data_IF_734511716640
#
_entry.id   IF_734511716640
#
_cell.length_a   1.000
_cell.length_b   1.000
_cell.length_c   1.000
_cell.angle_alpha   90.00
_cell.angle_beta   90.00
_cell.angle_gamma   90.00
#
_symmetry.space_group_name_H-M   'P 1'
#
loop_
_entity.id
_entity.type
_entity.pdbx_description
1 polymer ?
#
# COMPACT_ATOMS: atom_id res chain seq x y z
N UNK A 1 -11.45 -20.03 -9.94
CA UNK A 1 -12.42 -19.41 -10.30
C UNK A 1 -12.86 -18.53 -9.19
N UNK A 2 -12.93 -19.25 -7.66
CA UNK A 2 -13.74 -18.07 -7.05
C UNK A 2 -12.83 -17.06 -6.36
N UNK A 3 -11.89 -16.98 -6.44
CA UNK A 3 -10.67 -15.94 -6.17
C UNK A 3 -10.74 -14.83 -7.58
N UNK A 4 -10.70 -15.48 -8.79
CA UNK A 4 -11.07 -14.11 -9.75
C UNK A 4 -12.61 -13.37 -10.02
N UNK A 5 -13.58 -14.41 -9.35
CA UNK A 5 -14.59 -13.77 -9.31
C UNK A 5 -14.93 -12.71 -8.45
N UNK A 6 -13.95 -13.13 -6.82
CA UNK A 6 -13.95 -11.74 -5.82
C UNK A 6 -13.02 -10.69 -6.08
N UNK A 7 -11.99 -10.99 -7.05
CA UNK A 7 -11.14 -9.91 -7.78
C UNK A 7 -12.05 -8.87 -8.15
N UNK A 8 -12.86 -9.82 -9.40
CA UNK A 8 -13.97 -8.60 -10.39
C UNK A 8 -14.58 -8.17 -9.75
N UNK A 9 -15.59 -9.22 -8.70
CA UNK A 9 -16.65 -8.02 -8.06
C UNK A 9 -16.29 -7.03 -6.65
N UNK A 10 -14.81 -7.21 -6.50
CA UNK A 10 -14.42 -6.30 -5.63
C UNK A 10 -14.41 -6.45 -4.36
N UNK A 11 -15.37 -8.09 -3.71
CA UNK A 11 -15.09 -7.98 -2.60
C UNK A 11 -14.41 -7.90 -1.78
N UNK A 12 -13.99 -7.15 -0.65
CA UNK A 12 -13.12 -6.51 0.73
C UNK A 12 -12.98 -5.36 0.43
N UNK A 13 -13.40 -4.46 -0.86
CA UNK A 13 -12.54 -3.18 -0.83
C UNK A 13 -14.13 -2.66 0.10
N UNK A 14 -13.74 -1.51 0.57
CA UNK A 14 -15.04 -0.71 1.00
C UNK A 14 -16.05 -0.30 0.06
N UNK A 15 -16.78 0.05 0.14
CA UNK A 15 -18.66 0.10 -0.15
C UNK A 15 -18.19 2.00 -1.50
N UNK A 16 -17.17 2.73 -0.86
CA UNK A 16 -16.68 3.74 -1.75
C UNK A 16 -16.01 3.37 -2.79
N UNK A 17 -14.67 2.33 -2.94
CA UNK A 17 -13.71 2.48 -3.41
C UNK A 17 -14.92 1.30 -4.40
N UNK A 18 -15.81 0.38 -4.43
CA UNK A 18 -16.43 -0.78 -5.01
C UNK A 18 -17.82 0.30 -6.08
N UNK A 19 -18.42 1.54 -5.18
CA UNK A 19 -18.90 2.27 -6.00
C UNK A 19 -18.15 2.85 -7.21
N UNK A 20 -16.60 3.69 -6.85
CA UNK A 20 -15.67 4.34 -7.84
C UNK A 20 -15.65 3.28 -9.09
N UNK A 21 -14.86 1.65 -8.90
CA UNK A 21 -14.46 1.29 -9.56
C UNK A 21 -15.66 0.50 -10.49
N UNK A 22 -17.11 0.51 -10.20
CA UNK A 22 -17.80 0.20 -11.05
C UNK A 22 -18.99 1.42 -11.58
N UNK A 23 -18.25 2.41 -11.42
CA UNK A 23 -18.90 3.62 -12.31
C UNK A 23 -18.45 3.91 -13.27
N UNK A 24 -19.76 4.68 -14.17
CA UNK A 24 -20.24 4.84 -15.63
C UNK A 24 -20.05 5.73 -15.60
N UNK A 25 -18.83 6.80 -15.45
CA UNK A 25 -18.96 8.32 -15.60
C UNK A 25 -17.79 8.48 -16.33
N UNK A 26 -17.28 9.84 -16.88
CA UNK A 26 -16.16 10.25 -17.99
C UNK A 26 -14.69 10.14 -16.93
N UNK A 27 -14.88 10.35 -16.01
CA UNK A 27 -13.86 10.47 -15.31
C UNK A 27 -13.63 9.07 -14.88
N UNK A 28 -14.25 8.20 -15.00
CA UNK A 28 -13.78 6.67 -14.35
C UNK A 28 -12.37 6.21 -15.21
N UNK A 29 -11.98 6.52 -16.33
CA UNK A 29 -10.76 6.42 -17.03
C UNK A 29 -9.77 6.72 -16.73
N UNK A 30 -9.52 8.11 -15.52
CA UNK A 30 -8.73 8.43 -14.92
C UNK A 30 -8.37 7.53 -13.68
N UNK A 31 -8.91 6.51 -13.35
CA UNK A 31 -8.78 5.29 -12.36
C UNK A 31 -7.16 4.81 -12.86
N UNK A 32 -6.41 4.94 -12.29
CA UNK A 32 -5.43 4.04 -12.60
C UNK A 32 -5.36 2.94 -12.21
N UNK A 33 -5.95 2.60 -10.61
CA UNK A 33 -6.63 0.94 -9.93
C UNK A 33 -5.57 1.41 -8.63
N UNK A 34 -6.20 0.67 -7.72
CA UNK A 34 -6.32 0.52 -6.14
C UNK A 34 -4.48 0.55 -6.02
N UNK A 35 -4.60 1.05 -4.95
CA UNK A 35 -3.15 1.33 -4.62
C UNK A 35 -2.19 -0.18 -4.65
N UNK A 36 -2.77 -1.20 -3.82
CA UNK A 36 -2.30 -2.64 -3.61
C UNK A 36 -2.03 -3.36 -4.59
N UNK A 37 -2.97 -3.34 -5.72
CA UNK A 37 -3.33 -3.88 -7.06
C UNK A 37 -2.26 -3.62 -8.50
N UNK A 38 -1.58 -2.15 -7.50
CA UNK A 38 -0.23 -1.85 -8.46
C UNK A 38 0.85 -2.14 -8.33
N UNK A 39 1.19 -2.81 -6.75
CA UNK A 39 2.63 -3.45 -6.57
C UNK A 39 2.72 -4.90 -7.30
N UNK A 40 4.23 -4.98 -7.29
CA UNK A 40 4.67 -6.13 -7.21
C UNK A 40 5.21 -6.97 -6.15
N UNK A 41 4.63 -7.53 -5.38
CA UNK A 41 5.49 -7.80 -3.99
C UNK A 41 6.26 -9.71 -3.94
N UNK A 42 7.16 -9.72 -3.56
CA UNK A 42 7.55 -11.13 -3.17
C UNK A 42 7.08 -11.99 -1.65
N UNK A 43 6.45 -12.86 -1.93
CA UNK A 43 5.80 -13.43 -0.77
C UNK A 43 6.61 -13.09 0.72
N UNK A 44 7.84 -13.31 0.42
CA UNK A 44 8.56 -12.75 1.60
C UNK A 44 8.56 -11.32 2.50
N UNK A 45 7.60 -10.50 1.48
CA UNK A 45 8.00 -8.93 1.96
C UNK A 45 6.01 -9.37 2.13
N UNK A 46 4.80 -9.77 1.94
CA UNK A 46 3.81 -9.58 1.80
C UNK A 46 3.22 -8.99 3.02
N UNK A 47 3.50 -9.60 4.26
CA UNK A 47 3.09 -9.34 5.11
C UNK A 47 3.44 -8.20 5.34
N UNK A 48 4.79 -7.63 5.36
CA UNK A 48 5.49 -6.10 5.98
C UNK A 48 4.94 -5.37 5.02
N UNK A 49 4.65 -5.53 3.79
CA UNK A 49 4.31 -4.15 2.76
C UNK A 49 2.45 -4.12 3.00
N UNK A 50 1.75 -5.06 3.59
CA UNK A 50 0.38 -5.05 3.55
C UNK A 50 0.44 -4.07 5.00
N UNK A 51 1.00 -4.39 6.12
CA UNK A 51 0.93 -3.90 7.31
C UNK A 51 1.57 -2.38 7.32
N UNK A 52 2.53 -2.29 6.32
CA UNK A 52 3.11 -0.76 6.24
C UNK A 52 1.96 -0.04 5.50
N UNK A 53 1.22 -0.52 4.14
CA UNK A 53 0.24 0.36 3.75
C UNK A 53 -1.35 0.66 4.20
N UNK A 54 -1.05 -0.40 5.71
CA UNK A 54 -2.72 -0.23 5.79
C UNK A 54 -4.01 0.18 5.46
N UNK A 55 -4.55 1.05 5.32
CA UNK A 55 -5.92 1.55 5.37
C UNK A 55 -5.25 2.06 3.84
N UNK A 56 -4.26 2.59 3.46
CA UNK A 56 -3.85 3.07 2.29
C UNK A 56 -3.69 2.09 1.13
N UNK A 57 -3.81 1.01 1.18
CA UNK A 57 -3.93 -0.22 0.68
C UNK A 57 -4.99 -0.18 -0.61
N UNK A 58 -6.67 0.73 -0.36
CA UNK A 58 -7.31 0.74 -0.76
C UNK A 58 -7.62 2.05 -1.61
N UNK A 59 -6.12 3.20 -1.17
CA UNK A 59 -6.61 3.86 -1.85
C UNK A 59 -6.20 3.62 -3.21
N UNK A 60 -7.42 5.28 -4.13
CA UNK A 60 -7.31 4.61 -5.09
C UNK A 60 -6.46 6.15 -6.27
N UNK A 61 -5.89 5.38 -7.08
CA UNK A 61 -4.71 6.66 -7.48
C UNK A 61 -5.04 7.00 -8.45
N UNK A 62 -5.53 8.04 -8.89
CA UNK A 62 -6.33 8.86 -9.72
C UNK A 62 -4.97 10.07 -10.63
N UNK A 63 -5.39 9.53 -12.53
CA UNK A 63 -4.07 10.39 -13.30
C UNK A 63 -4.22 12.10 -12.39
N UNK A 64 -5.58 12.56 -12.49
CA UNK A 64 -5.73 13.85 -11.94
C UNK A 64 -6.46 14.32 -10.37
N UNK A 65 -5.87 15.78 -10.12
CA UNK A 65 -6.72 16.32 -9.04
C UNK A 65 -8.47 16.42 -9.30
N UNK A 66 -8.36 16.99 -10.79
CA UNK A 66 -9.80 17.16 -11.45
C UNK A 66 -10.30 16.26 -11.01
N UNK A 67 -10.18 14.89 -11.55
CA UNK A 67 -10.79 13.68 -12.09
C UNK A 67 -11.37 13.08 -10.47
N UNK A 68 -9.98 13.26 -9.59
CA UNK A 68 -10.79 13.24 -8.06
C UNK A 68 -11.63 13.30 -7.64
N UNK A 69 -11.44 15.08 -7.42
CA UNK A 69 -12.57 15.89 -7.16
C UNK A 69 -14.16 15.43 -7.88
N UNK A 70 -14.35 14.98 -9.71
CA UNK A 70 -15.70 14.44 -9.79
C UNK A 70 -15.72 13.05 -9.09
N UNK A 71 -14.71 12.36 -9.05
CA UNK A 71 -15.04 11.14 -8.11
C UNK A 71 -16.02 11.30 -6.53
N UNK A 72 -15.46 12.26 -6.33
CA UNK A 72 -15.58 12.74 -4.71
C UNK A 72 -17.21 13.43 -4.68
N UNK A 73 -17.53 14.23 -5.75
CA UNK A 73 -18.45 14.65 -6.03
C UNK A 73 -19.89 13.63 -6.50
N UNK A 74 -19.64 12.71 -7.14
CA UNK A 74 -20.22 11.32 -7.38
C UNK A 74 -20.57 10.40 -5.95
N UNK A 75 -19.46 10.54 -5.43
CA UNK A 75 -19.79 9.54 -4.07
C UNK A 75 -20.86 10.39 -3.09
N UNK A 76 -21.04 11.59 -3.09
CA UNK A 76 -21.57 12.30 -2.25
C UNK A 76 -23.11 12.29 -3.05
N UNK A 77 -22.85 12.69 -4.18
CA UNK A 77 -24.78 12.45 -5.04
C UNK A 77 -25.21 11.32 -5.27
N UNK A 78 -24.38 10.36 -5.18
CA UNK A 78 -25.40 9.12 -4.81
C UNK A 78 -24.94 8.51 -3.57
N UNK A 79 -24.41 8.91 -2.50
CA UNK A 79 -24.41 8.22 -1.15
C UNK A 79 -23.85 7.35 -1.26
N UNK A 80 -22.75 7.16 -1.65
CA UNK A 80 -22.05 5.54 -2.00
C UNK A 80 -20.96 5.62 -0.94
N UNK A 81 -20.83 6.55 0.33
CA UNK A 81 -19.64 6.09 1.39
C UNK A 81 -18.49 7.36 0.79
N UNK A 82 -17.01 6.67 1.41
CA UNK A 82 -15.97 7.52 1.35
C UNK A 82 -14.56 6.14 0.64
N UNK A 83 -13.55 7.63 -0.02
CA UNK A 83 -12.90 6.88 -0.43
C UNK A 83 -11.83 7.57 -0.84
N UNK A 84 -10.38 8.14 -0.59
CA UNK A 84 -9.32 8.08 -0.55
C UNK A 84 -8.79 8.12 -1.68
N UNK A 85 -7.98 9.00 -2.32
CA UNK A 85 -7.98 9.04 -3.91
C UNK A 85 -6.18 10.02 -3.82
N UNK A 86 -5.75 8.85 -4.24
CA UNK A 86 -4.60 9.69 -4.63
C UNK A 86 -3.90 10.21 -6.20
N UNK A 87 -4.01 11.77 -6.63
CA UNK A 87 -3.99 12.13 -7.64
C UNK A 87 -2.40 11.93 -8.05
N UNK A 88 -2.22 11.52 -9.01
CA UNK A 88 -0.49 11.33 -9.29
C UNK A 88 -0.11 13.07 -9.49
N UNK A 89 -0.84 14.09 -10.23
CA UNK A 89 -0.83 14.87 -10.24
C UNK A 89 -0.03 16.46 -8.90
N UNK A 90 -0.88 15.80 -7.81
CA UNK A 90 -1.01 16.07 -6.73
C UNK A 90 0.31 15.65 -5.55
N UNK A 91 0.12 14.41 -5.40
CA UNK A 91 0.59 13.93 -4.31
C UNK A 91 2.36 14.11 -4.23
N UNK A 92 2.47 14.03 -3.15
CA UNK A 92 3.84 14.21 -2.89
C UNK A 92 4.88 13.27 -2.61
N UNK A 93 5.73 12.87 -2.96
CA UNK A 93 6.85 11.93 -3.49
C UNK A 93 7.48 12.05 -1.91
N UNK A 94 7.64 10.88 -1.10
CA UNK A 94 8.31 10.62 0.16
C UNK A 94 9.67 10.07 -0.09
N UNK A 95 10.36 10.78 0.59
CA UNK A 95 11.56 9.70 0.68
C UNK A 95 12.38 9.94 1.62
N UNK A 96 13.33 9.19 1.74
CA UNK A 96 15.04 9.36 3.11
C UNK A 96 15.69 10.77 2.87
N UNK A 97 15.58 11.17 3.46
CA UNK A 97 17.00 12.27 3.44
C UNK A 97 18.26 11.77 3.90
N UNK A 98 19.44 12.58 3.43
CA UNK A 98 20.62 11.81 2.75
C UNK A 98 21.32 11.40 4.72
N UNK A 99 20.69 11.37 5.27
CA UNK A 99 20.94 11.08 6.93
C UNK A 99 19.91 9.33 7.04
N UNK A 100 19.30 9.68 6.65
CA UNK A 100 18.05 8.42 6.75
C UNK A 100 18.17 7.21 5.85
N UNK A 101 19.23 7.97 4.51
CA UNK A 101 19.67 6.42 3.49
C UNK A 101 20.96 5.76 4.18
N UNK A 102 20.84 6.36 5.14
CA UNK A 102 22.30 5.46 5.85
C UNK A 102 21.69 4.17 6.46
N UNK A 103 20.54 4.56 7.02
CA UNK A 103 19.72 3.63 7.88
C UNK A 103 19.10 2.25 7.09
N UNK A 104 19.04 1.96 6.02
CA UNK A 104 18.92 0.73 4.83
C UNK A 104 20.48 -0.02 5.28
N UNK A 105 21.44 0.53 5.10
CA UNK A 105 22.72 -0.44 5.60
C UNK A 105 22.81 -0.64 7.34
N UNK A 106 22.09 -0.73 7.75
CA UNK A 106 21.67 -1.33 9.71
C UNK A 106 21.85 -2.58 9.43
N UNK A 107 22.63 -3.44 10.51
CA UNK A 107 22.36 -4.81 10.85
C UNK A 107 20.80 -5.31 10.80
N UNK A 108 20.45 -6.17 10.07
CA UNK A 108 19.16 -6.72 10.20
C UNK A 108 18.03 -6.00 9.51
N UNK A 109 18.55 -4.80 8.56
CA UNK A 109 17.41 -3.77 7.70
C UNK A 109 17.94 -4.03 6.29
N UNK A 110 16.55 -4.49 5.60
CA UNK A 110 16.51 -5.00 4.82
C UNK A 110 16.31 -3.95 3.47
N UNK A 111 16.04 -2.80 3.49
CA UNK A 111 15.86 -1.86 2.84
C UNK A 111 14.64 -1.03 3.38
N UNK A 112 14.31 -0.03 2.45
CA UNK A 112 12.89 0.61 2.40
C UNK A 112 12.38 0.08 1.23
N UNK A 113 10.97 -0.29 2.30
CA UNK A 113 9.88 -0.83 1.35
C UNK A 113 9.72 -0.50 -0.35
N UNK A 114 9.86 0.58 -0.72
CA UNK A 114 9.78 1.17 -1.99
C UNK A 114 10.56 0.52 -3.17
N UNK A 115 12.01 0.30 -2.48
CA UNK A 115 13.28 -0.14 -3.20
C UNK A 115 13.02 -1.67 -3.29
N UNK A 116 12.13 -2.48 -2.52
CA UNK A 116 11.97 -4.02 -2.36
C UNK A 116 11.28 -4.54 -2.93
N UNK A 117 10.12 -3.67 -3.61
CA UNK A 117 9.30 -4.21 -4.09
C UNK A 117 8.97 -3.69 -5.92
N UNK A 118 7.91 -4.33 -6.91
CA UNK A 118 7.92 -3.54 -8.27
C UNK A 118 6.45 -2.75 -8.21
N UNK A 119 6.48 -1.85 -9.15
CA UNK A 119 5.11 -1.11 -9.56
C UNK A 119 5.69 -1.07 -10.86
N UNK A 120 4.38 -0.70 -11.25
CA UNK A 120 4.06 0.32 -12.41
C UNK A 120 4.66 1.59 -12.41
N UNK A 121 5.12 1.89 -13.71
CA UNK A 121 5.94 3.51 -13.45
C UNK A 121 5.06 4.55 -13.62
N UNK A 122 3.71 4.85 -13.82
CA UNK A 122 2.85 5.62 -13.79
C UNK A 122 2.12 5.90 -12.57
N UNK A 123 2.23 4.98 -11.64
CA UNK A 123 2.07 5.13 -10.18
C UNK A 123 3.04 5.30 -8.77
N UNK A 124 4.38 5.23 -9.63
CA UNK A 124 5.50 5.92 -9.04
C UNK A 124 5.53 6.90 -7.65
N UNK A 125 4.71 8.11 -8.25
CA UNK A 125 4.66 9.29 -7.30
C UNK A 125 3.38 8.69 -5.67
N UNK A 126 2.59 8.02 -6.68
CA UNK A 126 1.37 7.35 -5.21
C UNK A 126 2.56 6.82 -4.62
N UNK A 127 2.92 5.27 -4.97
CA UNK A 127 3.80 4.38 -4.42
C UNK A 127 4.67 5.25 -3.16
N UNK A 128 5.36 5.95 -3.55
CA UNK A 128 6.43 6.73 -2.78
C UNK A 128 5.79 7.59 -1.86
N UNK A 129 4.88 8.14 -2.48
CA UNK A 129 3.98 8.94 -1.18
C UNK A 129 3.35 7.81 0.10
N UNK A 130 3.31 6.51 -0.04
CA UNK A 130 2.65 5.68 0.86
C UNK A 130 4.08 4.88 1.41
N UNK A 131 5.35 4.58 0.56
CA UNK A 131 5.66 3.76 0.87
C UNK A 131 7.43 4.56 0.95
N UNK A 132 7.52 5.36 0.88
CA UNK A 132 9.34 6.08 0.52
C UNK A 132 9.71 6.05 1.58
N UNK A 133 9.36 6.37 2.64
CA UNK A 133 9.88 6.80 4.28
C UNK A 133 9.70 5.41 5.05
N UNK A 134 9.29 4.21 4.57
CA UNK A 134 8.74 3.30 5.46
C UNK A 134 10.47 1.71 5.34
N UNK A 135 11.22 1.60 6.43
CA UNK A 135 12.15 0.99 6.45
C UNK A 135 11.58 -0.65 6.79
N UNK A 136 11.93 -1.79 6.45
CA UNK A 136 11.68 -2.90 6.64
C UNK A 136 12.96 -3.54 6.87
N UNK A 137 12.46 -4.24 8.00
CA UNK A 137 13.55 -4.71 9.10
C UNK A 137 12.84 -6.42 9.58
N UNK A 138 14.23 -7.29 9.08
CA UNK A 138 14.07 -8.65 9.95
C UNK A 138 13.18 -9.21 10.87
N UNK A 139 13.17 -8.34 12.10
CA UNK A 139 12.68 -8.59 13.14
C UNK A 139 12.26 -7.16 14.04
N UNK A 140 11.90 -7.67 15.15
CA UNK A 140 11.47 -6.28 16.23
C UNK A 140 13.09 -5.84 16.63
N UNK A 141 14.18 -6.74 16.89
CA UNK A 141 15.29 -5.73 17.48
C UNK A 141 15.74 -5.14 16.55
N UNK A 142 16.18 -5.35 15.18
CA UNK A 142 16.63 -4.83 14.21
C UNK A 142 15.63 -3.08 14.05
N UNK A 143 14.45 -3.82 14.17
CA UNK A 143 13.94 -2.17 13.51
C UNK A 143 13.85 -1.27 15.10
N UNK A 144 13.96 -1.81 16.17
CA UNK A 144 14.31 -0.42 17.30
C UNK A 144 15.40 -0.03 17.27
N UNK A 145 16.46 -1.01 16.93
CA UNK A 145 18.26 -0.03 16.79
C UNK A 145 17.75 0.55 15.81
N UNK A 146 17.61 0.44 14.47
CA UNK A 146 16.92 1.56 13.37
C UNK A 146 16.19 2.79 13.57
N UNK A 147 15.28 2.80 14.74
CA UNK A 147 14.07 3.20 14.66
C UNK A 147 14.84 4.51 15.71
N UNK A 148 15.59 4.07 16.58
CA UNK A 148 16.48 4.68 18.11
C UNK A 148 17.76 5.57 17.12
N UNK A 149 18.17 5.19 16.46
CA UNK A 149 19.45 5.76 15.53
C UNK A 149 18.73 6.83 14.85
N UNK A 150 17.47 6.63 14.20
CA UNK A 150 16.64 7.96 13.69
C UNK A 150 15.98 8.46 14.55
N UNK A 151 15.82 8.40 15.85
CA UNK A 151 15.10 9.31 17.16
C UNK A 151 13.85 9.32 16.48
N UNK A 152 13.35 7.92 15.80
CA UNK A 152 11.93 7.63 15.89
C UNK A 152 11.27 8.50 14.86
N UNK A 153 11.67 8.79 13.97
CA UNK A 153 11.29 9.75 12.54
C UNK A 153 10.24 9.02 11.64
N UNK A 154 11.33 8.16 11.42
CA UNK A 154 10.85 6.93 10.08
C UNK A 154 9.57 6.02 10.80
N UNK A 155 8.85 5.30 10.35
CA UNK A 155 8.35 4.42 10.27
C UNK A 155 8.85 2.80 10.06
N UNK A 156 9.28 1.54 10.78
CA UNK A 156 9.78 0.43 10.63
C UNK A 156 9.03 -0.57 10.68
N UNK A 157 9.08 -1.22 9.71
CA UNK A 157 7.99 -2.73 9.83
C UNK A 157 8.53 -3.86 9.26
N UNK A 158 8.80 -4.88 10.55
CA UNK A 158 9.45 -6.03 10.37
C UNK A 158 8.59 -6.69 9.55
N UNK A 159 9.35 -8.06 8.98
CA UNK A 159 8.93 -9.33 8.27
C UNK A 159 7.41 -9.98 8.57
N UNK A 160 7.43 -10.10 10.04
CA UNK A 160 6.33 -10.37 10.64
C UNK A 160 4.81 -9.45 10.47
N UNK A 161 5.25 -8.04 10.70
CA UNK A 161 4.19 -7.11 10.35
C UNK A 161 3.98 -6.28 11.77
N UNK A 162 5.37 -6.31 12.93
CA UNK A 162 4.93 -5.27 13.35
C UNK A 162 5.95 -4.18 13.53
N UNK A 163 5.63 -3.15 14.21
CA UNK A 163 5.50 -1.57 13.91
C UNK A 163 6.23 -1.23 14.52
N UNK A 164 7.38 -0.45 14.45
CA UNK A 164 7.73 0.98 15.35
C UNK A 164 7.47 2.18 14.31
N UNK A 165 6.19 2.48 15.15
CA UNK A 165 5.51 4.22 14.37
C UNK A 165 6.95 5.20 14.57
N UNK A 166 6.87 5.96 13.79
CA UNK A 166 6.93 7.62 14.19
C UNK A 166 6.78 8.47 15.17
N UNK A 167 7.52 8.41 16.08
CA UNK A 167 7.23 9.14 17.40
C UNK A 167 7.68 8.12 18.81
N UNK A 168 7.68 6.44 18.05
CA UNK A 168 7.85 5.69 18.93
C UNK A 168 6.95 4.75 19.71
N UNK A 169 5.55 4.93 19.18
CA UNK A 169 4.92 3.88 19.54
C UNK A 169 5.11 2.63 19.32
N UNK A 170 4.79 1.50 19.18
CA UNK A 170 4.63 0.03 18.80
C UNK A 170 3.39 -0.93 18.98
N UNK A 171 2.79 -1.26 17.40
CA UNK A 171 2.30 -2.10 16.99
C UNK A 171 2.75 -3.59 16.68
N UNK A 172 2.12 -4.53 16.77
CA UNK A 172 2.44 -5.46 16.50
C UNK A 172 1.32 -7.16 17.51
N UNK A 173 2.06 -8.49 17.53
CA UNK A 173 0.99 -9.61 17.68
C UNK A 173 1.06 -10.50 16.56
N UNK A 174 -0.02 -11.73 17.55
CA UNK A 174 -0.27 -12.48 15.86
C UNK A 174 -1.80 -11.67 15.58
N UNK A 175 -1.51 -11.59 13.64
CA UNK A 175 -2.89 -11.41 12.78
C UNK A 175 -3.71 -12.89 13.01
N UNK A 176 -5.18 -12.76 13.66
CA UNK A 176 -6.15 -13.52 12.90
C UNK A 176 -5.61 -13.35 11.25
N UNK A 177 -5.69 -14.84 10.83
CA UNK A 177 -6.27 -14.73 9.58
C UNK A 177 -7.03 -13.78 8.49
N UNK A 178 -6.86 -12.68 8.13
CA UNK A 178 -7.39 -12.00 7.55
C UNK A 178 -6.81 -11.45 6.54
N UNK A 179 -7.19 -12.77 5.38
CA UNK A 179 -6.51 -12.31 3.85
C UNK A 179 -6.36 -10.78 3.29
N UNK A 180 -5.13 -10.15 3.77
CA UNK A 180 -5.09 -8.95 2.89
C UNK A 180 -4.87 -8.71 1.76
N UNK A 181 -5.11 -7.81 1.15
CA UNK A 181 -5.20 -7.59 -0.30
C UNK A 181 -3.91 -7.83 -1.24
N UNK A 182 -2.83 -7.62 -1.29
CA UNK A 182 -1.52 -8.62 -1.58
C UNK A 182 -1.61 -9.98 -1.13
N UNK A 183 -2.26 -10.18 -0.56
CA UNK A 183 -2.34 -11.65 -0.23
C UNK A 183 -3.13 -12.29 -1.09
N UNK A 184 -4.29 -11.80 -1.00
CA UNK A 184 -5.50 -12.29 -2.21
C UNK A 184 -4.66 -12.18 -3.36
N UNK A 185 -3.76 -11.24 -4.08
CA UNK A 185 -3.53 -11.55 -5.32
C UNK A 185 -2.52 -12.33 -5.49
N UNK A 186 -1.58 -12.27 -4.60
CA UNK A 186 -0.79 -13.82 -4.95
C UNK A 186 -1.00 -15.00 -5.27
N UNK A 187 -2.60 -15.13 -4.35
CA UNK A 187 -3.35 -16.26 -4.26
C UNK A 187 -3.96 -16.91 -5.63
N UNK A 188 -4.11 -15.49 -6.14
CA UNK A 188 -4.73 -15.05 -7.78
C UNK A 188 -3.61 -15.40 -8.58
N UNK A 189 -2.57 -15.19 -8.56
CA UNK A 189 -1.48 -15.22 -9.01
C UNK A 189 -1.12 -16.55 -9.18
N UNK A 190 -1.09 -17.34 -8.24
CA UNK A 190 -0.54 -18.63 -7.64
C UNK A 190 -1.72 -19.22 -8.57
N UNK A 191 -2.81 -19.39 -7.86
CA UNK A 191 -3.81 -19.88 -8.87
C UNK A 191 -4.02 -20.10 -10.32
N UNK A 192 -3.75 -18.89 -10.88
CA UNK A 192 -3.21 -18.49 -12.73
C UNK A 192 -2.56 -19.35 -13.58
N UNK A 193 -1.41 -19.95 -11.95
CA UNK A 193 -0.34 -20.58 -13.07
C UNK A 193 -0.54 -22.18 -12.81
N UNK A 194 -1.21 -22.10 -11.82
CA UNK A 194 -1.59 -23.84 -12.06
C UNK A 194 -2.94 -24.52 -12.76
N UNK A 195 -3.36 -23.82 -13.60
CA UNK A 195 -4.31 -23.65 -15.22
C UNK A 195 -3.71 -23.72 -16.09
N UNK A 196 -2.34 -23.66 -16.64
CA UNK A 196 -1.52 -23.87 -17.40
C UNK A 196 -1.00 -25.36 -17.44
#
# INVERSE_FOLDING_TARGET
QSLKRLQQSYEGFSYGIKAVLKAQEPWREQVVGVAAELLQVEDKYVVAIETALGEGAQNLVMRSANAAKEAIAFLKRTGSGRATFLPLDTVQRRGPNREEEALAKLPGILGYAVDLIGFKPEAENAVRFLLGRVLIAENIDAALAAAKADRYRLRVVTLDGDVVNAGGSMSGGSKKHKEGYLSRNVEIAQAAAQVK
#
